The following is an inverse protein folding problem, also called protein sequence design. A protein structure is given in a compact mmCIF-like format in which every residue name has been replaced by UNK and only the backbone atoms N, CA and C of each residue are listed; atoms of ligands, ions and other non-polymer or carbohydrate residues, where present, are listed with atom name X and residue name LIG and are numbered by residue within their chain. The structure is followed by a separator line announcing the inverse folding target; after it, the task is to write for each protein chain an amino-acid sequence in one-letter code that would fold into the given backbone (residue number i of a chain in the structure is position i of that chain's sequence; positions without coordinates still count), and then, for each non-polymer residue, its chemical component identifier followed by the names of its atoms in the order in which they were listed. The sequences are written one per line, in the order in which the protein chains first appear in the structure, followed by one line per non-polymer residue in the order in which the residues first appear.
data_IF_302868519181
#
_entry.id   IF_302868519181
#
_cell.length_a   1.000
_cell.length_b   1.000
_cell.length_c   1.000
_cell.angle_alpha   90.00
_cell.angle_beta   90.00
_cell.angle_gamma   90.00
#
_symmetry.space_group_name_H-M   'P 1'
#
loop_
_entity.id
_entity.type
_entity.pdbx_description
1 polymer ?
#
# COMPACT_ATOMS: atom_id res chain seq x y z
N UNK A 1 20.41 -20.95 -15.51
CA UNK A 1 20.80 -19.55 -14.62
C UNK A 1 19.37 -19.58 -14.15
N UNK A 2 19.57 -18.59 -13.31
CA UNK A 2 18.08 -18.04 -12.86
C UNK A 2 17.43 -16.93 -13.75
N UNK A 3 16.31 -16.97 -13.90
CA UNK A 3 15.71 -15.51 -14.74
C UNK A 3 15.51 -14.52 -13.89
N UNK A 4 15.86 -13.04 -14.48
CA UNK A 4 15.39 -11.83 -14.21
C UNK A 4 14.03 -12.21 -13.05
N UNK A 5 13.24 -12.61 -12.55
CA UNK A 5 12.18 -12.81 -11.55
C UNK A 5 12.51 -13.89 -10.59
N UNK A 6 13.56 -14.71 -10.81
CA UNK A 6 14.02 -15.31 -10.27
C UNK A 6 14.03 -16.84 -10.01
N UNK A 7 12.73 -17.28 -11.08
CA UNK A 7 12.08 -18.41 -11.66
C UNK A 7 13.90 -19.36 -11.83
N UNK A 8 13.15 -20.31 -11.25
CA UNK A 8 13.87 -21.52 -11.69
C UNK A 8 13.70 -23.06 -11.35
N UNK A 9 13.68 -23.44 -12.36
CA UNK A 9 13.20 -25.19 -12.43
C UNK A 9 14.33 -26.00 -13.54
N UNK A 10 14.60 -26.99 -12.99
CA UNK A 10 14.78 -28.35 -13.68
C UNK A 10 14.21 -28.72 -14.83
N UNK A 11 13.85 -29.00 -16.10
CA UNK A 11 13.05 -29.34 -17.07
C UNK A 11 13.26 -30.39 -18.09
N UNK A 12 12.82 -31.32 -17.81
CA UNK A 12 13.09 -32.47 -18.49
C UNK A 12 12.06 -33.54 -19.02
N UNK A 13 11.96 -33.78 -20.49
CA UNK A 13 11.29 -34.09 -21.80
C UNK A 13 11.36 -35.51 -21.46
N UNK A 14 10.55 -36.48 -20.68
CA UNK A 14 10.46 -37.43 -21.22
C UNK A 14 8.96 -38.61 -21.75
N UNK A 15 9.33 -39.50 -22.73
CA UNK A 15 8.34 -39.63 -23.27
C UNK A 15 7.61 -40.66 -22.67
N UNK A 16 6.58 -40.95 -22.56
CA UNK A 16 5.27 -41.73 -22.36
C UNK A 16 5.40 -43.15 -22.34
N UNK A 17 4.46 -44.22 -22.41
CA UNK A 17 4.26 -45.79 -22.84
C UNK A 17 3.65 -45.38 -24.26
N UNK A 18 3.03 -44.80 -24.59
CA UNK A 18 1.92 -44.21 -25.67
C UNK A 18 3.03 -43.41 -26.57
N UNK A 19 4.26 -42.88 -26.43
CA UNK A 19 5.07 -41.94 -27.00
C UNK A 19 4.58 -40.58 -27.00
N UNK A 20 3.60 -39.90 -26.01
CA UNK A 20 3.35 -38.73 -25.75
C UNK A 20 4.38 -38.01 -24.77
N UNK A 21 4.97 -36.96 -25.14
CA UNK A 21 6.11 -36.08 -24.13
C UNK A 21 5.37 -35.33 -23.39
N UNK A 22 5.83 -36.12 -22.14
CA UNK A 22 5.74 -35.24 -20.93
C UNK A 22 6.51 -34.70 -20.33
N UNK A 23 6.60 -33.18 -20.06
CA UNK A 23 7.61 -32.05 -19.94
C UNK A 23 7.55 -32.39 -17.88
N UNK A 24 8.89 -32.94 -17.00
CA UNK A 24 8.63 -32.86 -16.04
C UNK A 24 9.35 -31.96 -15.37
N UNK A 25 9.01 -30.68 -14.79
CA UNK A 25 9.24 -30.10 -13.35
C UNK A 25 10.13 -30.18 -11.74
N UNK A 26 11.15 -30.04 -12.07
CA UNK A 26 11.82 -30.65 -10.77
C UNK A 26 12.32 -29.35 -9.95
N UNK A 27 11.55 -29.02 -8.66
CA UNK A 27 12.54 -27.98 -8.33
C UNK A 27 12.22 -28.61 -6.80
N UNK A 28 13.01 -27.85 -5.80
CA UNK A 28 13.13 -27.34 -4.55
C UNK A 28 12.08 -27.42 -3.61
N UNK A 29 11.54 -26.57 -2.91
CA UNK A 29 10.32 -26.55 -1.98
C UNK A 29 10.54 -24.60 -1.63
N UNK A 30 12.19 -24.32 -2.16
CA UNK A 30 12.04 -22.88 -2.04
C UNK A 30 11.61 -22.59 -3.47
N UNK A 31 12.23 -23.38 -4.80
CA UNK A 31 12.13 -22.91 -6.08
C UNK A 31 10.57 -22.59 -6.48
N UNK A 32 9.50 -23.79 -5.76
CA UNK A 32 8.80 -23.75 -6.01
C UNK A 32 8.11 -22.34 -5.53
N UNK A 33 8.09 -22.25 -4.11
CA UNK A 33 7.65 -21.08 -3.69
C UNK A 33 7.92 -19.44 -4.45
N UNK A 34 9.18 -19.84 -4.83
CA UNK A 34 9.72 -18.50 -5.77
C UNK A 34 8.82 -18.72 -7.35
N UNK A 35 8.28 -19.71 -7.71
CA UNK A 35 7.30 -19.65 -9.10
C UNK A 35 6.52 -19.36 -8.55
N UNK A 36 5.68 -19.70 -7.33
CA UNK A 36 3.64 -19.59 -7.22
C UNK A 36 3.85 -17.84 -6.79
N UNK A 37 4.66 -17.69 -5.79
CA UNK A 37 4.68 -15.99 -4.94
C UNK A 37 5.49 -15.22 -5.84
N UNK A 38 6.55 -15.64 -6.70
CA UNK A 38 7.47 -14.51 -7.33
C UNK A 38 8.31 -14.04 -6.17
N UNK A 39 9.68 -13.10 -6.49
CA UNK A 39 10.35 -12.28 -5.62
C UNK A 39 10.08 -12.48 -4.02
N UNK A 40 8.91 -11.83 -4.15
CA UNK A 40 8.41 -11.39 -2.68
C UNK A 40 8.44 -12.86 -1.90
N UNK A 41 8.16 -13.63 -2.04
CA UNK A 41 8.30 -14.76 -1.39
C UNK A 41 9.60 -15.36 -1.06
N UNK A 42 11.01 -14.92 -2.01
CA UNK A 42 12.24 -15.33 -1.61
C UNK A 42 12.94 -14.27 -0.48
N UNK A 43 12.21 -13.02 -0.95
CA UNK A 43 12.50 -11.97 0.46
C UNK A 43 12.16 -12.74 1.94
N UNK A 44 11.04 -12.98 1.77
CA UNK A 44 9.99 -13.63 3.15
C UNK A 44 10.80 -14.93 3.72
N UNK A 45 11.46 -16.16 2.94
CA UNK A 45 12.34 -17.38 3.30
C UNK A 45 13.62 -16.57 3.93
N UNK A 46 14.29 -15.68 3.38
CA UNK A 46 15.64 -15.11 3.72
C UNK A 46 15.89 -14.34 5.02
N UNK A 47 14.32 -13.91 5.66
CA UNK A 47 14.29 -13.67 6.86
C UNK A 47 13.94 -14.67 7.69
N UNK A 48 13.75 -16.05 7.51
CA UNK A 48 13.88 -17.26 8.46
C UNK A 48 12.43 -17.20 9.53
N UNK A 49 11.47 -16.79 9.18
CA UNK A 49 10.36 -16.76 9.99
C UNK A 49 9.56 -17.58 9.12
N UNK A 50 8.98 -18.37 9.85
CA UNK A 50 7.37 -19.59 9.52
C UNK A 50 6.48 -18.33 9.77
N UNK A 51 6.38 -18.51 7.50
CA UNK A 51 5.27 -17.80 6.90
C UNK A 51 3.96 -18.29 7.28
N UNK A 52 3.24 -18.11 7.75
CA UNK A 52 1.49 -18.61 7.89
C UNK A 52 1.19 -17.55 6.84
N UNK A 53 -0.10 -18.22 6.21
CA UNK A 53 -0.50 -18.76 4.84
C UNK A 53 -1.31 -16.89 4.85
N UNK A 54 -1.92 -16.33 6.66
CA UNK A 54 -2.20 -14.70 6.62
C UNK A 54 -1.28 -14.08 6.33
N UNK A 55 0.62 -14.07 6.93
CA UNK A 55 1.34 -13.28 6.33
C UNK A 55 1.49 -12.92 4.95
N UNK A 56 1.44 -14.21 4.17
CA UNK A 56 1.57 -14.01 2.81
C UNK A 56 0.76 -13.03 2.21
N UNK A 57 -0.41 -13.72 2.47
CA UNK A 57 -2.31 -12.33 2.02
C UNK A 57 -1.97 -11.25 2.43
N UNK A 58 -1.65 -10.86 3.08
CA UNK A 58 -1.13 -9.30 4.07
C UNK A 58 0.20 -8.98 3.18
N UNK A 59 1.12 -9.24 2.82
CA UNK A 59 2.17 -9.11 1.74
C UNK A 59 1.60 -8.94 0.33
N UNK A 60 1.17 -10.01 -0.14
CA UNK A 60 0.55 -10.01 -1.35
C UNK A 60 -0.33 -8.71 -1.62
N UNK A 61 -1.17 -8.64 -0.37
CA UNK A 61 -2.48 -7.31 -0.62
C UNK A 61 -1.40 -5.87 -0.45
N UNK A 62 -0.51 -6.18 0.52
CA UNK A 62 0.41 -4.33 0.04
C UNK A 62 1.25 -4.67 -1.36
N UNK A 63 1.51 -5.58 -1.57
CA UNK A 63 2.58 -5.58 -3.30
C UNK A 63 1.20 -4.71 -4.23
N UNK A 64 0.44 -5.91 -4.17
CA UNK A 64 -0.78 -4.76 -5.36
C UNK A 64 -1.15 -3.47 -4.79
N UNK A 65 -1.31 -2.92 -3.36
CA UNK A 65 -1.21 -1.45 -3.12
C UNK A 65 -0.07 -1.08 -3.79
N UNK A 66 0.97 -1.21 -3.54
CA UNK A 66 2.83 -0.56 -4.14
C UNK A 66 2.46 -0.43 -5.77
N UNK A 67 1.85 -1.90 -6.42
CA UNK A 67 1.59 -1.63 -7.93
C UNK A 67 0.29 -0.37 -8.36
N UNK A 68 -0.53 -0.09 -7.12
CA UNK A 68 -1.23 0.95 -7.74
C UNK A 68 -0.49 2.23 -7.89
N UNK A 69 -0.13 2.21 -5.90
CA UNK A 69 1.00 3.33 -6.05
C UNK A 69 2.03 3.93 -7.12
N UNK A 70 2.40 2.62 -7.96
CA UNK A 70 3.05 3.00 -9.89
C UNK A 70 2.41 3.76 -9.95
N UNK A 71 1.27 3.45 -10.08
CA UNK A 71 0.59 3.84 -11.74
C UNK A 71 0.13 5.57 -11.42
N UNK A 72 0.19 6.13 -9.92
CA UNK A 72 0.02 7.07 -9.74
C UNK A 72 1.21 8.07 -9.47
N UNK A 73 2.27 7.42 -9.40
CA UNK A 73 3.62 8.10 -9.21
C UNK A 73 3.75 8.80 -10.43
N UNK A 74 4.12 10.58 -10.14
CA UNK A 74 4.66 10.74 -11.70
C UNK A 74 6.25 10.81 -11.71
N UNK A 75 7.03 10.05 -11.06
CA UNK A 75 8.32 9.66 -11.02
C UNK A 75 9.05 8.22 -10.78
N UNK A 76 9.82 7.29 -11.07
CA UNK A 76 10.33 6.42 -10.09
C UNK A 76 10.96 6.68 -8.69
N UNK A 77 11.99 8.17 -9.03
CA UNK A 77 12.34 8.67 -7.72
C UNK A 77 11.34 8.68 -6.09
N UNK A 78 10.36 9.49 -6.60
CA UNK A 78 9.13 9.80 -5.59
C UNK A 78 8.62 8.06 -5.09
N UNK A 79 8.43 7.52 -6.10
CA UNK A 79 8.12 6.14 -5.90
C UNK A 79 9.37 4.94 -5.06
N UNK A 80 10.22 5.52 -5.03
CA UNK A 80 11.50 4.57 -4.54
C UNK A 80 11.66 5.39 -2.77
N UNK A 81 11.14 6.56 -2.86
CA UNK A 81 11.12 7.50 -1.57
C UNK A 81 10.17 7.00 -0.47
N UNK A 82 8.99 7.08 -1.48
CA UNK A 82 7.33 6.23 -0.70
C UNK A 82 7.73 4.92 -0.15
N UNK A 83 8.20 4.07 -0.71
CA UNK A 83 8.68 2.79 -0.64
C UNK A 83 9.84 2.53 0.57
N UNK A 84 10.89 3.76 0.61
CA UNK A 84 11.74 3.41 2.23
C UNK A 84 10.73 3.78 3.29
N UNK A 85 10.07 4.96 3.05
CA UNK A 85 9.04 5.09 4.24
C UNK A 85 8.08 4.45 4.94
N UNK A 86 7.75 3.50 4.00
CA UNK A 86 6.84 2.35 4.10
C UNK A 86 7.03 1.28 4.55
N UNK A 87 8.54 0.35 4.13
CA UNK A 87 9.40 -0.66 4.56
C UNK A 87 10.18 -0.80 6.15
N UNK A 88 10.54 0.63 6.24
CA UNK A 88 12.13 0.67 7.37
C UNK A 88 11.04 1.33 8.53
N UNK A 89 10.15 1.40 8.61
CA UNK A 89 8.83 2.23 9.62
C UNK A 89 8.25 1.38 10.63
N UNK A 90 8.85 1.30 11.63
CA UNK A 90 8.21 0.46 13.04
C UNK A 90 6.15 0.78 12.40
N UNK A 91 5.59 -0.36 12.52
CA UNK A 91 4.40 -0.13 12.76
C UNK A 91 3.52 0.28 14.00
N UNK A 92 2.63 1.12 13.25
CA UNK A 92 1.72 1.74 14.63
C UNK A 92 0.09 0.79 14.34
N UNK A 93 -0.27 0.29 15.22
CA UNK A 93 -2.14 -0.67 15.56
C UNK A 93 -2.95 0.61 16.11
N UNK A 94 -3.65 0.91 15.24
CA UNK A 94 -4.82 1.71 15.65
C UNK A 94 -6.32 1.06 15.55
N UNK A 95 -7.13 1.92 16.37
CA UNK A 95 -8.67 1.10 16.16
C UNK A 95 -9.38 2.05 15.78
N UNK A 96 -10.52 1.73 14.99
CA UNK A 96 -11.50 2.46 14.47
C UNK A 96 -12.40 2.08 15.68
N UNK A 97 -13.96 2.99 16.17
CA UNK A 97 -14.63 2.68 17.00
C UNK A 97 -15.38 1.40 17.11
N UNK A 98 -15.29 0.70 15.62
CA UNK A 98 -15.90 -0.19 15.51
C UNK A 98 -15.31 -1.59 16.00
N UNK A 99 -13.94 -1.63 16.44
CA UNK A 99 -12.95 -2.23 16.83
C UNK A 99 -11.77 -2.95 15.68
N UNK A 100 -12.33 -2.19 14.25
CA UNK A 100 -11.26 -2.97 13.18
C UNK A 100 -10.13 -2.49 13.47
N UNK A 101 -9.13 -3.25 14.14
CA UNK A 101 -7.63 -2.96 13.38
C UNK A 101 -6.94 -2.35 11.86
N UNK A 102 -6.09 -1.09 12.14
CA UNK A 102 -5.42 -0.72 11.38
C UNK A 102 -4.06 -0.32 11.11
N UNK A 103 -3.44 -1.04 10.59
CA UNK A 103 -1.82 -1.12 10.50
C UNK A 103 -1.71 0.04 9.83
N UNK A 104 -0.50 0.89 10.32
CA UNK A 104 0.05 2.16 9.79
C UNK A 104 1.73 2.37 10.26
N UNK A 105 2.30 3.24 9.03
CA UNK A 105 3.61 3.37 9.47
C UNK A 105 4.11 4.62 11.03
N UNK A 106 5.19 3.73 11.25
CA UNK A 106 5.28 4.57 12.95
C UNK A 106 5.46 6.20 12.35
N UNK A 107 4.63 7.19 13.26
CA UNK A 107 4.44 8.55 13.43
C UNK A 107 3.38 9.02 12.31
N UNK A 108 2.84 8.16 11.74
CA UNK A 108 1.49 8.01 11.17
C UNK A 108 0.32 9.21 11.97
N UNK A 109 -0.38 10.33 11.50
CA UNK A 109 -1.36 10.99 11.99
C UNK A 109 -2.99 10.81 11.62
N UNK A 110 -3.70 11.69 11.86
CA UNK A 110 -5.29 11.55 11.83
C UNK A 110 -5.56 11.08 10.21
N UNK A 111 -4.92 11.97 9.86
CA UNK A 111 -4.73 12.10 7.59
C UNK A 111 -4.65 10.65 7.36
N UNK A 112 -3.38 10.06 7.61
CA UNK A 112 -2.93 8.77 7.30
C UNK A 112 -3.80 7.61 7.52
N UNK A 113 -4.34 7.87 8.59
CA UNK A 113 -5.65 6.92 9.05
C UNK A 113 -6.81 7.00 8.14
N UNK A 114 -7.34 8.28 8.26
CA UNK A 114 -8.62 8.48 7.00
C UNK A 114 -8.09 8.17 5.67
N UNK A 115 -7.25 8.53 5.06
CA UNK A 115 -7.32 7.99 3.74
C UNK A 115 -6.76 6.19 3.87
N UNK A 116 -6.62 5.87 4.62
CA UNK A 116 -6.39 4.01 4.55
C UNK A 116 -7.82 3.78 4.71
N UNK A 117 -8.24 4.18 5.87
CA UNK A 117 -10.06 3.81 5.61
C UNK A 117 -10.67 3.65 4.28
N UNK A 118 -10.51 4.76 3.87
CA UNK A 118 -11.29 5.36 2.48
C UNK A 118 -10.83 7.01 1.94
N UNK A 119 -10.11 6.84 0.26
CA UNK A 119 -10.36 8.33 0.15
C UNK A 119 -11.15 9.35 -0.20
N UNK A 120 -12.23 8.79 0.00
CA UNK A 120 -13.14 9.95 0.46
C UNK A 120 -13.32 10.50 2.03
N UNK A 121 -13.35 9.63 3.06
CA UNK A 121 -12.65 10.26 4.21
C UNK A 121 -11.91 11.11 4.76
N UNK A 122 -10.69 10.60 3.92
CA UNK A 122 -9.01 11.45 3.76
C UNK A 122 -9.86 12.46 2.96
N UNK A 123 -10.43 12.74 1.97
CA UNK A 123 -10.57 14.10 1.32
C UNK A 123 -12.02 15.67 1.83
N UNK A 124 -12.37 14.55 3.24
CA UNK A 124 -13.39 15.21 3.61
C UNK A 124 -13.33 15.05 5.20
N UNK A 125 -11.97 15.21 5.29
CA UNK A 125 -11.50 15.19 6.44
C UNK A 125 -11.90 16.88 7.22
N UNK A 126 -12.48 17.27 8.29
CA UNK A 126 -12.62 18.74 8.37
C UNK A 126 -11.98 18.70 10.44
N UNK A 127 -11.58 17.24 11.34
CA UNK A 127 -10.73 16.75 12.22
C UNK A 127 -10.71 15.26 12.29
N UNK A 128 -10.33 15.25 13.65
CA UNK A 128 -10.01 13.89 14.09
C UNK A 128 -10.53 13.50 16.25
N UNK A 129 -10.72 13.14 16.29
CA UNK A 129 -11.12 12.57 17.55
C UNK A 129 -10.02 10.95 18.17
N UNK A 130 -9.06 11.15 18.87
CA UNK A 130 -8.76 10.01 19.67
C UNK A 130 -9.13 10.09 21.04
N UNK A 131 -9.18 8.52 21.27
CA UNK A 131 -9.82 8.34 22.11
C UNK A 131 -10.69 9.11 23.41
N UNK A 132 -11.34 9.03 22.13
CA UNK A 132 -12.86 10.55 22.45
C UNK A 132 -12.58 11.94 22.15
N UNK A 133 -11.34 12.32 22.54
CA UNK A 133 -10.97 13.62 22.67
C UNK A 133 -10.23 14.15 21.44
N UNK A 134 -11.34 15.37 21.08
CA UNK A 134 -10.50 15.86 20.05
C UNK A 134 -8.82 16.33 19.82
N UNK A 135 -8.42 15.66 18.84
CA UNK A 135 -6.60 15.97 18.66
C UNK A 135 -6.79 17.11 17.16
N UNK A 136 -5.26 18.05 17.37
CA UNK A 136 -5.24 18.06 15.94
C UNK A 136 -4.46 17.41 14.79
N UNK A 137 -4.76 17.63 13.52
CA UNK A 137 -4.64 16.73 12.74
C UNK A 137 -2.92 16.54 12.31
N UNK A 138 -2.11 16.88 13.44
CA UNK A 138 -0.84 16.64 13.60
C UNK A 138 -0.44 15.69 14.46
N UNK A 139 -1.72 15.19 14.95
CA UNK A 139 -1.46 14.03 16.64
C UNK A 139 -0.59 12.75 15.82
N UNK A 140 0.25 12.56 16.17
CA UNK A 140 1.05 11.33 16.10
C UNK A 140 0.23 10.15 17.07
N UNK A 141 -0.39 9.38 15.80
CA UNK A 141 -0.80 7.91 16.46
C UNK A 141 0.12 7.18 17.25
N UNK A 142 -0.59 6.64 17.66
CA UNK A 142 -0.06 5.76 18.91
C UNK A 142 -0.15 4.17 18.66
N UNK A 143 -0.04 3.25 19.19
CA UNK A 143 -0.84 1.51 19.48
C UNK A 143 -1.54 1.83 20.48
N UNK A 144 -2.77 1.39 19.87
CA UNK A 144 -3.95 1.25 21.09
C UNK A 144 -4.42 2.14 20.80
N UNK A 145 -4.68 3.06 20.24
CA UNK A 145 -5.27 4.41 20.31
C UNK A 145 -6.56 4.25 19.05
N UNK A 146 -7.62 4.68 19.66
CA UNK A 146 -8.91 4.46 19.11
C UNK A 146 -9.02 5.94 18.06
N UNK A 147 -9.36 5.98 16.95
CA UNK A 147 -9.26 6.91 15.72
C UNK A 147 -10.75 7.21 15.14
N UNK A 148 -11.11 8.41 15.28
CA UNK A 148 -13.06 8.47 15.10
C UNK A 148 -12.63 9.51 13.92
N UNK A 149 -12.78 9.79 12.96
CA UNK A 149 -12.86 11.18 11.50
C UNK A 149 -13.84 11.63 11.58
N UNK A 150 -13.63 12.85 11.62
CA UNK A 150 -14.82 13.76 11.56
C UNK A 150 -14.78 14.45 10.14
N UNK A 151 -16.13 14.01 9.56
CA UNK A 151 -15.95 14.79 7.90
C UNK A 151 -17.10 15.59 7.59
N UNK A 152 -17.22 16.50 6.67
CA UNK A 152 -18.07 17.66 6.41
C UNK A 152 -18.30 16.91 4.54
N UNK A 153 -19.69 17.31 4.35
CA UNK A 153 -19.95 17.36 2.77
C UNK A 153 -19.42 18.42 2.28
N UNK A 154 -19.48 19.77 3.44
CA UNK A 154 -19.01 20.90 2.42
C UNK A 154 -17.92 21.19 2.24
N UNK A 155 -16.63 19.67 2.55
CA UNK A 155 -15.06 20.18 2.49
C UNK A 155 -14.74 20.25 1.54
N UNK A 156 -14.28 21.53 0.72
CA UNK A 156 -13.76 21.86 -0.06
C UNK A 156 -12.48 20.87 -0.70
N UNK A 157 -12.30 19.63 0.22
CA UNK A 157 -11.34 18.36 -0.09
C UNK A 157 -9.75 18.66 0.94
N UNK A 158 -8.94 18.40 0.81
CA UNK A 158 -7.56 18.47 0.79
C UNK A 158 -6.60 19.72 0.69
N UNK A 159 -6.07 20.24 1.86
CA UNK A 159 -5.00 21.61 1.72
C UNK A 159 -3.64 20.72 1.38
N UNK A 160 -3.33 21.40 0.53
CA UNK A 160 -2.14 21.26 0.32
C UNK A 160 -0.92 21.10 1.42
N UNK A 161 -1.16 21.72 2.75
CA UNK A 161 -0.44 21.38 3.78
C UNK A 161 -0.46 20.02 4.08
N UNK A 162 -1.29 19.37 3.88
CA UNK A 162 -1.35 18.26 4.71
C UNK A 162 -0.84 17.00 3.61
N UNK A 163 0.24 17.60 2.83
CA UNK A 163 1.43 17.01 2.34
C UNK A 163 2.37 16.63 3.14
N UNK A 164 2.51 17.89 4.07
CA UNK A 164 3.58 17.97 5.20
C UNK A 164 3.55 17.33 6.51
N UNK A 165 1.67 16.99 6.28
CA UNK A 165 1.80 16.17 7.51
C UNK A 165 1.65 14.59 7.47
N UNK A 166 1.16 14.34 6.46
CA UNK A 166 0.96 12.57 6.00
C UNK A 166 2.55 12.19 6.14
N UNK A 167 2.25 11.15 6.63
CA UNK A 167 3.73 10.30 6.89
C UNK A 167 3.17 9.04 5.56
N UNK A 168 2.43 8.30 5.76
CA UNK A 168 2.48 7.29 4.36
C UNK A 168 2.25 7.69 3.32
N UNK A 169 3.16 6.76 2.12
CA UNK A 169 3.17 7.21 0.64
C UNK A 169 1.93 7.07 0.00
N UNK A 170 0.76 5.93 0.52
CA UNK A 170 -0.53 6.32 0.33
C UNK A 170 -1.09 7.51 0.52
N UNK A 171 -1.62 7.84 1.59
CA UNK A 171 -2.07 9.48 2.09
C UNK A 171 -1.53 10.27 1.24
N UNK A 172 0.09 10.65 0.39
CA UNK A 172 0.33 11.95 -0.41
C UNK A 172 0.00 11.47 -1.57
N UNK A 173 0.32 10.23 -1.85
CA UNK A 173 -0.50 9.77 -2.94
C UNK A 173 -2.00 10.53 -3.98
N UNK A 174 -2.81 9.92 -2.64
CA UNK A 174 -4.44 10.31 -2.88
C UNK A 174 -4.55 11.63 -2.65
N UNK A 175 -3.67 12.85 -2.12
CA UNK A 175 -4.03 14.05 -1.72
C UNK A 175 -3.09 14.52 -3.13
N UNK A 176 -2.14 14.11 -3.69
CA UNK A 176 -1.49 14.57 -4.97
C UNK A 176 -2.86 14.31 -6.21
N UNK A 177 -3.20 13.50 -6.16
CA UNK A 177 -3.66 12.72 -7.30
C UNK A 177 -4.94 13.83 -6.88
N UNK A 178 -5.38 13.78 -6.25
CA UNK A 178 -7.00 15.10 -5.89
C UNK A 178 -6.44 16.57 -6.36
N UNK A 179 -5.49 17.29 -6.34
CA UNK A 179 -5.08 18.19 -6.84
C UNK A 179 -4.50 17.91 -8.38
N UNK A 180 -4.40 17.07 -8.89
CA UNK A 180 -3.88 16.94 -10.46
C UNK A 180 -5.33 16.88 -11.15
N UNK A 181 -6.54 16.02 -10.37
CA UNK A 181 -7.53 15.97 -11.05
C UNK A 181 -8.05 18.10 -10.74
N UNK A 182 -8.12 18.29 -10.03
CA UNK A 182 -8.65 19.72 -9.72
C UNK A 182 -8.33 20.89 -10.95
N UNK A 183 -6.73 20.37 -10.73
CA UNK A 183 -6.30 21.56 -12.17
C UNK A 183 -6.39 21.05 -13.47
N UNK A 184 -6.90 19.49 -13.44
CA UNK A 184 -7.19 19.13 -14.82
C UNK A 184 -8.59 19.99 -15.32
N UNK A 185 -9.83 19.44 -14.04
CA UNK A 185 -11.28 20.61 -14.48
C UNK A 185 -10.99 22.17 -14.84
N UNK A 186 -10.41 22.59 -13.74
CA UNK A 186 -10.04 23.65 -13.99
C UNK A 186 -9.35 24.54 -15.38
N UNK A 187 -8.68 23.16 -16.14
CA UNK A 187 -7.96 23.62 -17.36
C UNK A 187 -9.17 23.40 -18.71
N UNK A 188 -10.14 22.55 -18.35
CA UNK A 188 -11.31 22.03 -19.16
C UNK A 188 -12.26 23.16 -19.29
N UNK A 189 -12.61 23.72 -17.85
CA UNK A 189 -13.12 25.00 -18.08
C UNK A 189 -12.97 26.18 -18.51
N UNK A 190 -11.52 26.72 -18.31
CA UNK A 190 -11.30 27.51 -19.67
C UNK A 190 -11.19 27.69 -20.65
N UNK A 191 -10.62 26.22 -21.27
CA UNK A 191 -10.75 26.07 -22.34
C UNK A 191 -12.12 26.28 -23.49
N UNK A 192 -13.28 26.12 -22.40
CA UNK A 192 -14.17 25.85 -23.01
C UNK A 192 -15.14 27.46 -23.03
N UNK A 193 -14.72 28.41 -22.34
CA UNK A 193 -14.72 29.42 -22.12
C UNK A 193 -13.81 30.60 -23.09
N UNK A 194 -13.02 30.33 -23.97
CA UNK A 194 -12.59 30.68 -25.21
C UNK A 194 -12.94 30.17 -26.38
#
# INVERSE_FOLDING_TARGET
MPKSNMYQSLHSTVFGPKGESIEVQIRTKEMHRTSEYGIAAHWLYKQGAPVEKSDLEKKLAWFREMMELQKDAANAEEFVEGLKVDWFSAAVFVFTPKGNVIELPSGSVPLDFAYRIHTEIGNRCIGSKVNGKIVPLEYKLKTGDIVEILTSKHSYGPSRDWLKLVKSSHARSKIRSWFKKQRRDESVIKGKEM
#
